data_IF_450470861667
#
_entry.id   IF_450470861667
#
_cell.length_a   1.000
_cell.length_b   1.000
_cell.length_c   1.000
_cell.angle_alpha   90.00
_cell.angle_beta   90.00
_cell.angle_gamma   90.00
#
_symmetry.space_group_name_H-M   'P 1'
#
loop_
_entity.id
_entity.type
_entity.pdbx_description
1 polymer ?
#
# COMPACT_ATOMS: atom_id res chain seq x y z
N UNK A 1 4.17 1.14 -27.38
CA UNK A 1 2.45 1.61 -26.64
C UNK A 1 2.97 2.88 -26.24
N UNK A 2 2.14 4.12 -26.77
CA UNK A 2 2.11 5.97 -25.99
C UNK A 2 2.24 5.19 -24.10
N UNK A 3 3.03 6.65 -24.08
CA UNK A 3 3.35 6.63 -22.79
C UNK A 3 2.08 7.23 -21.49
N UNK A 4 0.80 7.64 -22.14
CA UNK A 4 -0.35 7.04 -21.79
C UNK A 4 -1.01 6.17 -21.33
N UNK A 5 -0.70 5.11 -22.11
CA UNK A 5 -1.30 3.61 -21.72
C UNK A 5 -0.37 3.39 -20.72
N UNK A 6 1.07 3.01 -20.87
CA UNK A 6 2.33 2.77 -19.84
C UNK A 6 1.90 3.43 -18.33
N UNK A 7 1.72 4.18 -18.17
CA UNK A 7 1.41 5.44 -16.59
C UNK A 7 -0.33 4.94 -16.31
N UNK A 8 -0.74 3.86 -16.96
CA UNK A 8 -2.17 3.36 -16.36
C UNK A 8 -2.19 2.23 -15.52
N UNK A 9 -0.89 1.28 -15.99
CA UNK A 9 -1.19 -0.07 -15.02
C UNK A 9 -0.44 -0.73 -14.40
N UNK A 10 -0.35 0.23 -13.24
CA UNK A 10 0.56 0.17 -12.01
C UNK A 10 -0.27 0.24 -10.77
N UNK A 11 -1.41 0.30 -10.21
CA UNK A 11 -1.46 1.42 -9.00
C UNK A 11 -2.21 0.44 -8.19
N UNK A 12 -1.96 -1.01 -7.87
CA UNK A 12 -2.45 -1.77 -6.66
C UNK A 12 -1.75 -2.79 -6.28
N UNK A 13 -0.51 -2.87 -6.48
CA UNK A 13 0.07 -4.47 -6.49
C UNK A 13 0.83 -4.68 -5.50
N UNK A 14 1.05 -3.85 -3.98
CA UNK A 14 1.91 -4.03 -3.14
C UNK A 14 1.82 -2.88 -1.87
N UNK A 15 1.26 -3.29 -0.72
CA UNK A 15 0.37 -2.89 0.23
C UNK A 15 0.77 -3.57 1.88
N UNK A 16 1.85 -3.16 2.44
CA UNK A 16 2.30 -3.47 3.32
C UNK A 16 2.96 -2.02 4.66
N UNK A 17 2.78 -2.37 5.96
CA UNK A 17 2.65 -0.28 6.55
C UNK A 17 4.01 0.03 7.46
N UNK A 18 3.55 1.30 7.77
CA UNK A 18 3.80 1.80 9.13
C UNK A 18 5.18 3.27 9.26
N UNK A 19 4.73 3.95 9.91
CA UNK A 19 5.94 5.15 9.68
C UNK A 19 6.33 5.84 11.25
N UNK A 20 7.53 6.32 11.23
CA UNK A 20 7.85 6.77 12.46
C UNK A 20 7.67 8.54 12.43
N UNK A 21 7.70 9.35 13.15
CA UNK A 21 8.20 10.56 13.23
C UNK A 21 8.55 10.91 14.52
N UNK A 22 9.94 11.56 14.20
CA UNK A 22 10.97 12.23 15.14
C UNK A 22 10.84 13.75 15.29
N UNK A 23 10.22 14.01 16.68
CA UNK A 23 10.01 14.96 17.12
C UNK A 23 10.97 15.57 18.03
N UNK A 24 11.69 16.79 18.04
CA UNK A 24 12.90 17.25 18.63
C UNK A 24 12.37 18.51 20.22
N UNK A 25 12.30 18.10 21.46
CA UNK A 25 12.28 18.61 22.56
C UNK A 25 12.81 19.47 23.16
N UNK A 26 12.28 20.71 22.93
CA UNK A 26 13.04 21.99 24.21
C UNK A 26 12.13 22.20 25.36
N UNK A 27 12.47 22.48 26.87
CA UNK A 27 11.25 22.08 28.10
C UNK A 27 10.82 23.72 28.09
N UNK A 28 9.48 23.46 29.05
CA UNK A 28 8.95 24.71 29.29
C UNK A 28 8.05 24.75 30.15
N UNK A 29 8.28 24.15 31.36
CA UNK A 29 7.22 24.19 32.67
C UNK A 29 5.97 23.80 32.52
N UNK A 30 5.20 23.13 33.22
CA UNK A 30 4.53 22.22 34.22
C UNK A 30 3.00 23.54 34.43
N UNK A 31 1.63 23.68 33.29
CA UNK A 31 0.61 23.76 34.01
C UNK A 31 -0.52 22.79 33.09
N UNK A 32 0.43 21.97 32.14
CA UNK A 32 -0.77 21.12 30.78
C UNK A 32 -1.02 19.61 31.58
N UNK A 33 -0.98 18.98 32.42
CA UNK A 33 -0.96 17.94 32.13
C UNK A 33 -1.84 17.09 31.79
N UNK A 34 -3.52 17.44 32.56
CA UNK A 34 -4.43 16.69 31.85
C UNK A 34 -4.78 16.94 30.95
N UNK A 35 -4.80 18.36 29.93
CA UNK A 35 -5.00 18.17 28.67
C UNK A 35 -3.71 17.55 27.68
N UNK A 36 -2.43 17.79 27.94
CA UNK A 36 -1.39 17.08 27.33
C UNK A 36 -1.65 15.51 27.51
N UNK A 37 -1.98 14.51 28.26
CA UNK A 37 -2.18 13.52 28.78
C UNK A 37 -3.40 13.06 27.59
N UNK A 38 -4.79 13.60 27.38
CA UNK A 38 -5.69 13.66 26.73
C UNK A 38 -5.75 13.86 24.93
N UNK A 39 -4.32 15.15 24.78
CA UNK A 39 -3.73 14.84 23.34
C UNK A 39 -2.24 14.32 22.95
N UNK A 40 -1.60 13.76 23.91
CA UNK A 40 -0.37 12.72 23.35
C UNK A 40 -1.17 11.28 23.50
N UNK A 41 -2.32 11.21 24.44
CA UNK A 41 -2.98 9.65 24.21
C UNK A 41 -3.48 9.66 22.34
N UNK A 42 -4.33 10.67 22.30
CA UNK A 42 -4.72 10.52 21.37
C UNK A 42 -3.59 10.73 20.12
N UNK A 43 -2.50 10.96 19.84
CA UNK A 43 -1.32 10.90 19.12
C UNK A 43 -0.62 9.85 18.94
N UNK A 44 -0.74 8.97 20.15
CA UNK A 44 -0.30 7.86 20.09
C UNK A 44 -0.98 6.83 19.41
N UNK A 45 -2.65 6.69 20.01
CA UNK A 45 -3.41 6.00 19.04
C UNK A 45 -3.48 6.37 17.75
N UNK A 46 -3.37 7.43 16.72
CA UNK A 46 -3.37 7.91 15.88
C UNK A 46 -1.65 7.31 14.95
N UNK A 47 -0.93 7.15 15.85
CA UNK A 47 0.34 6.47 15.13
C UNK A 47 0.41 4.78 16.08
N UNK A 48 -0.08 4.63 16.31
CA UNK A 48 -0.08 2.48 16.64
C UNK A 48 -0.50 1.94 15.50
N UNK A 49 -0.10 0.91 15.27
CA UNK A 49 -0.60 0.07 14.38
C UNK A 49 -1.95 -1.03 14.71
N UNK A 50 -3.06 -0.94 14.22
CA UNK A 50 -4.06 -1.93 14.73
C UNK A 50 -3.84 -1.59 16.62
N UNK A 51 -4.23 -0.23 17.23
CA UNK A 51 -4.25 -0.53 18.62
C UNK A 51 -5.78 -1.44 19.34
N UNK A 52 -5.86 -2.19 20.23
CA UNK A 52 -6.60 -2.98 20.47
C UNK A 52 -8.47 -2.16 20.28
N UNK A 53 -9.08 -2.27 19.12
CA UNK A 53 -10.39 -2.21 18.68
C UNK A 53 -11.25 -2.44 19.57
N UNK A 54 -12.45 -1.64 19.78
CA UNK A 54 -13.68 -1.87 20.40
C UNK A 54 -14.46 -3.39 19.71
N UNK A 55 -15.53 -3.85 20.40
CA UNK A 55 -16.47 -4.91 20.72
C UNK A 55 -17.56 -4.56 19.52
N UNK A 56 -17.55 -3.29 18.99
CA UNK A 56 -18.06 -3.27 18.02
C UNK A 56 -18.08 -4.32 16.60
N UNK A 57 -18.75 -4.07 15.21
CA UNK A 57 -18.60 -4.90 14.32
C UNK A 57 -17.62 -5.05 13.29
N UNK A 58 -16.82 -3.29 13.23
CA UNK A 58 -15.61 -2.80 12.41
C UNK A 58 -14.82 -3.36 13.50
N UNK A 59 -14.91 -3.12 14.81
CA UNK A 59 -13.51 -3.43 15.62
C UNK A 59 -13.22 -4.76 15.49
N UNK A 60 -14.03 -5.44 15.94
CA UNK A 60 -13.91 -6.97 16.22
C UNK A 60 -13.18 -7.48 14.82
N UNK A 61 -13.64 -7.41 13.62
CA UNK A 61 -13.13 -7.54 12.18
C UNK A 61 -11.72 -6.88 12.07
N UNK A 62 -11.27 -5.79 12.19
CA UNK A 62 -9.80 -5.34 12.60
C UNK A 62 -9.32 -5.82 13.29
N UNK A 63 -9.73 -6.25 14.44
CA UNK A 63 -8.92 -6.92 15.63
C UNK A 63 -8.09 -8.39 15.30
N UNK A 64 -9.31 -8.94 14.15
CA UNK A 64 -8.72 -10.27 13.68
C UNK A 64 -7.83 -10.11 12.13
N UNK A 65 -8.28 -9.20 11.81
CA UNK A 65 -7.57 -9.02 10.27
C UNK A 65 -5.90 -8.80 11.00
N UNK A 66 -5.38 -7.84 11.82
CA UNK A 66 -4.71 -8.11 12.42
C UNK A 66 -3.96 -9.20 12.97
N UNK A 67 -4.71 -9.52 13.85
CA UNK A 67 -3.92 -11.17 14.73
C UNK A 67 -3.83 -12.13 13.84
N UNK A 68 -4.55 -12.59 13.04
CA UNK A 68 -4.68 -13.79 12.35
C UNK A 68 -4.47 -13.27 11.02
N UNK A 69 -4.81 -12.15 10.06
CA UNK A 69 -4.75 -12.10 8.43
C UNK A 69 -3.20 -11.47 8.78
N UNK A 70 -2.63 -10.37 9.54
CA UNK A 70 -1.51 -9.64 9.01
C UNK A 70 -0.55 -10.46 10.17
N UNK A 71 -0.58 -11.33 11.07
CA UNK A 71 0.47 -11.92 12.10
C UNK A 71 0.32 -11.06 13.00
N UNK A 72 0.25 -10.08 13.52
CA UNK A 72 0.11 -9.05 14.59
C UNK A 72 1.25 -8.40 14.92
N UNK A 73 1.11 -7.79 15.72
CA UNK A 73 2.14 -6.31 16.34
C UNK A 73 3.63 -7.24 15.93
N UNK A 74 4.04 -8.39 16.48
CA UNK A 74 5.42 -9.05 16.39
C UNK A 74 6.01 -9.01 14.79
N UNK A 75 5.00 -9.60 14.37
CA UNK A 75 5.76 -10.32 13.06
C UNK A 75 5.95 -8.50 12.28
N UNK A 76 4.82 -7.75 12.58
CA UNK A 76 4.52 -6.85 11.82
C UNK A 76 5.28 -5.24 12.26
N UNK A 77 6.03 -5.21 13.32
CA UNK A 77 7.16 -3.93 13.99
C UNK A 77 8.31 -4.78 12.78
N UNK A 78 8.62 -6.09 13.28
CA UNK A 78 9.75 -6.85 12.57
C UNK A 78 9.97 -6.25 11.37
N UNK A 79 8.93 -6.33 10.21
CA UNK A 79 8.83 -6.33 8.94
C UNK A 79 8.99 -5.13 8.39
N UNK A 80 10.67 -4.47 8.53
CA UNK A 80 10.95 -2.90 8.05
C UNK A 80 10.25 -1.95 6.45
N UNK A 81 11.36 -3.21 5.71
CA UNK A 81 11.27 -3.15 4.37
C UNK A 81 11.37 -4.42 3.33
N UNK A 82 10.49 -4.68 2.69
CA UNK A 82 10.42 -5.54 1.57
C UNK A 82 11.30 -5.58 0.18
N UNK A 83 11.94 -6.54 -0.29
CA UNK A 83 12.19 -6.57 -1.72
C UNK A 83 11.65 -7.78 -2.54
N UNK A 84 10.59 -7.85 -3.68
CA UNK A 84 10.42 -8.36 -4.23
C UNK A 84 11.10 -8.85 -5.67
N UNK A 85 10.83 -10.30 -6.30
CA UNK A 85 11.30 -9.91 -8.01
C UNK A 85 10.22 -11.17 -8.49
N UNK A 86 10.14 -10.57 -10.07
CA UNK A 86 8.99 -11.58 -10.10
C UNK A 86 8.51 -11.34 -12.01
N UNK A 87 7.35 -12.06 -12.52
CA UNK A 87 6.82 -11.73 -13.75
C UNK A 87 5.73 -10.49 -13.83
N UNK A 88 5.77 -10.18 -14.85
CA UNK A 88 4.58 -9.05 -14.78
C UNK A 88 4.09 -9.04 -16.22
N UNK A 89 2.69 -9.62 -16.34
CA UNK A 89 1.98 -9.66 -17.73
C UNK A 89 1.16 -8.48 -17.97
N UNK A 90 1.17 -7.75 -19.38
CA UNK A 90 0.72 -6.87 -19.48
C UNK A 90 -0.09 -6.93 -20.98
N UNK A 91 -0.77 -6.20 -21.35
CA UNK A 91 -1.35 -6.08 -22.89
C UNK A 91 0.02 -6.22 -23.99
N UNK A 92 1.43 -5.61 -24.02
CA UNK A 92 2.41 -5.48 -24.64
C UNK A 92 3.45 -7.10 -24.39
N UNK A 93 3.02 -8.01 -23.83
CA UNK A 93 3.88 -9.06 -23.37
C UNK A 93 4.30 -9.30 -22.08
N UNK A 94 5.06 -10.18 -21.57
CA UNK A 94 5.72 -10.53 -20.18
C UNK A 94 7.07 -10.19 -19.80
N UNK A 95 6.95 -9.63 -18.66
CA UNK A 95 8.61 -8.62 -18.39
C UNK A 95 9.08 -9.03 -17.15
N UNK A 96 10.13 -8.74 -16.55
CA UNK A 96 10.94 -9.31 -15.18
C UNK A 96 10.72 -7.93 -14.43
N UNK A 97 9.91 -8.05 -13.84
CA UNK A 97 9.85 -6.71 -12.32
C UNK A 97 10.48 -7.19 -11.27
N UNK A 98 11.10 -6.31 -10.84
CA UNK A 98 11.48 -5.90 -9.20
C UNK A 98 11.18 -4.74 -8.41
N UNK A 99 10.48 -5.25 -7.30
CA UNK A 99 10.44 -3.78 -6.40
C UNK A 99 11.24 -3.61 -5.16
N UNK A 100 10.76 -2.42 -4.62
CA UNK A 100 11.91 -2.47 -3.26
C UNK A 100 10.44 -1.73 -2.62
N UNK A 101 10.12 -1.77 -1.17
CA UNK A 101 9.36 -1.21 -0.84
C UNK A 101 10.30 -0.81 0.69
N UNK A 102 9.74 0.24 1.78
CA UNK A 102 10.46 0.46 3.07
C UNK A 102 9.74 1.30 4.01
N UNK A 103 9.07 1.31 5.20
CA UNK A 103 8.38 1.76 5.98
C UNK A 103 9.02 3.22 5.85
N UNK A 104 7.98 4.13 5.92
CA UNK A 104 6.29 4.32 5.49
C UNK A 104 5.79 4.37 4.49
N UNK A 105 6.52 4.63 3.30
CA UNK A 105 5.72 5.02 2.10
C UNK A 105 7.19 4.92 1.00
N UNK A 106 8.27 4.31 1.14
CA UNK A 106 8.89 4.02 0.05
C UNK A 106 9.03 2.96 -0.68
N UNK A 107 8.75 3.43 -1.97
CA UNK A 107 8.68 2.23 -3.02
C UNK A 107 9.83 2.76 -4.36
N UNK A 108 10.25 1.83 -5.05
CA UNK A 108 11.07 1.64 -6.24
C UNK A 108 10.63 0.36 -6.77
N UNK A 109 10.19 0.47 -8.09
CA UNK A 109 9.83 -0.54 -8.80
C UNK A 109 10.41 -0.28 -10.19
N UNK A 110 11.55 -1.25 -10.97
CA UNK A 110 11.75 -1.42 -11.77
C UNK A 110 10.81 -2.61 -12.99
N UNK A 111 11.04 -2.14 -14.57
CA UNK A 111 10.19 -3.33 -15.01
C UNK A 111 11.11 -3.51 -16.54
N UNK A 112 11.71 -4.15 -16.67
CA UNK A 112 13.11 -4.79 -17.78
C UNK A 112 12.08 -5.32 -19.00
N UNK A 113 12.87 -4.63 -19.64
CA UNK A 113 12.37 -5.18 -21.39
C UNK A 113 13.38 -4.67 -22.15
N UNK A 114 13.34 -4.93 -23.29
CA UNK A 114 14.03 -5.49 -24.42
C UNK A 114 15.17 -4.07 -25.14
N UNK A 115 13.98 -2.70 -25.06
CA UNK A 115 14.36 -1.64 -25.33
C UNK A 115 15.06 -0.37 -23.90
N UNK A 116 15.38 -1.21 -22.81
CA UNK A 116 15.80 -0.32 -21.42
C UNK A 116 14.81 -0.28 -20.33
N UNK A 117 14.86 -0.37 -18.76
CA UNK A 117 14.02 -0.16 -17.92
C UNK A 117 13.46 0.79 -18.03
N UNK A 118 11.85 0.55 -17.12
CA UNK A 118 11.21 1.10 -17.36
C UNK A 118 11.48 1.43 -15.38
N UNK A 119 11.78 2.82 -15.01
CA UNK A 119 12.07 2.83 -13.35
C UNK A 119 11.06 3.92 -12.34
N UNK A 120 10.31 3.53 -11.88
CA UNK A 120 9.48 4.59 -10.90
C UNK A 120 9.60 4.21 -9.40
N UNK A 121 9.41 5.88 -8.79
CA UNK A 121 9.46 5.59 -7.29
C UNK A 121 8.75 6.90 -6.54
N UNK A 122 9.11 6.61 -5.21
CA UNK A 122 8.13 7.98 -4.65
C UNK A 122 9.74 7.97 -3.18
N UNK A 123 10.09 8.79 -2.91
CA UNK A 123 10.82 9.02 -1.65
C UNK A 123 10.20 9.70 -0.68
N UNK A 124 8.97 9.20 -0.31
CA UNK A 124 8.57 10.24 0.54
C UNK A 124 8.11 11.57 0.27
N UNK A 125 8.74 12.54 -0.29
CA UNK A 125 8.82 13.51 -1.07
C UNK A 125 8.20 13.72 -2.38
N UNK A 126 8.47 13.24 -3.62
CA UNK A 126 8.89 12.92 -4.66
C UNK A 126 8.57 12.36 -5.62
N UNK A 127 7.26 11.91 -6.31
CA UNK A 127 6.94 10.25 -6.95
C UNK A 127 7.57 10.94 -8.33
N UNK A 128 8.64 9.76 -8.82
CA UNK A 128 9.57 9.85 -10.32
C UNK A 128 9.44 9.01 -10.84
N UNK A 129 9.55 8.88 -12.69
CA UNK A 129 9.84 8.08 -13.56
C UNK A 129 10.71 8.05 -14.66
N UNK A 130 11.59 7.03 -15.10
CA UNK A 130 12.52 7.13 -15.88
C UNK A 130 11.58 6.46 -16.69
N UNK A 131 11.32 6.87 -18.36
CA UNK A 131 10.37 6.09 -19.19
C UNK A 131 11.16 5.92 -20.29
N UNK A 132 11.89 7.27 -20.73
CA UNK A 132 12.98 7.66 -22.14
C UNK A 132 13.51 6.71 -22.71
N UNK A 133 13.45 6.25 -23.55
CA UNK A 133 14.72 5.24 -24.43
C UNK A 133 15.21 5.93 -24.59
N UNK A 134 16.57 5.27 -24.57
CA UNK A 134 18.01 6.02 -24.82
C UNK A 134 18.55 7.39 -23.74
N UNK A 135 17.48 7.67 -22.44
CA UNK A 135 17.83 8.58 -21.48
C UNK A 135 17.69 8.41 -20.35
N UNK A 136 18.63 8.33 -19.67
CA UNK A 136 18.68 7.63 -17.83
C UNK A 136 17.85 8.76 -17.05
N UNK A 137 17.76 10.06 -17.64
CA UNK A 137 17.25 10.62 -16.68
C UNK A 137 15.63 10.84 -16.55
N UNK A 138 15.28 10.51 -14.83
CA UNK A 138 14.51 10.75 -14.01
C UNK A 138 13.71 12.09 -14.43
N UNK A 139 12.20 11.94 -14.30
CA UNK A 139 11.79 13.33 -14.31
C UNK A 139 11.07 13.39 -13.14
N UNK A 140 9.95 14.24 -12.42
CA UNK A 140 9.19 14.18 -11.54
C UNK A 140 8.10 13.92 -12.20
N UNK A 141 6.95 13.00 -11.35
CA UNK A 141 5.79 12.93 -12.22
C UNK A 141 4.98 14.24 -11.89
N UNK A 142 3.40 14.43 -12.96
CA UNK A 142 3.10 15.41 -12.47
C UNK A 142 1.59 15.20 -11.75
N UNK A 143 1.28 16.33 -11.07
CA UNK A 143 0.77 16.16 -9.75
C UNK A 143 -0.13 15.61 -9.97
N UNK A 144 -1.34 15.18 -10.85
CA UNK A 144 -1.75 14.13 -11.15
C UNK A 144 -2.06 12.39 -10.91
N UNK A 145 -0.43 12.29 -11.78
CA UNK A 145 0.17 11.27 -11.61
C UNK A 145 0.84 10.76 -10.73
N UNK A 146 1.36 11.87 -9.92
CA UNK A 146 1.97 11.93 -8.40
C UNK A 146 1.03 11.19 -7.53
N UNK A 147 -0.12 12.02 -7.63
CA UNK A 147 -1.07 11.53 -6.48
C UNK A 147 -1.59 10.12 -6.57
N UNK A 148 -1.89 9.67 -7.47
CA UNK A 148 -2.24 8.36 -8.11
C UNK A 148 -0.96 7.50 -7.92
N UNK A 149 0.49 7.42 -8.39
CA UNK A 149 1.26 7.20 -7.86
C UNK A 149 1.09 6.76 -5.96
N UNK A 150 1.29 7.79 -5.50
CA UNK A 150 1.37 7.91 -3.79
C UNK A 150 0.52 7.17 -3.38
N UNK A 151 -0.76 7.05 -3.54
CA UNK A 151 -1.81 6.11 -3.24
C UNK A 151 -1.32 4.99 -3.52
N UNK A 152 -1.02 3.97 -4.58
CA UNK A 152 -0.73 2.45 -4.60
C UNK A 152 0.47 2.54 -3.84
N UNK A 153 1.73 3.65 -3.78
CA UNK A 153 2.78 3.45 -3.44
C UNK A 153 2.93 3.63 -1.43
N UNK A 154 1.46 3.27 -0.91
CA UNK A 154 1.47 3.21 0.84
C UNK A 154 2.09 2.30 1.04
N UNK A 155 3.06 2.11 1.45
CA UNK A 155 3.62 1.08 2.15
C UNK A 155 2.51 0.87 3.20
N UNK A 156 1.38 0.18 2.95
CA UNK A 156 0.14 -0.26 3.90
C UNK A 156 -1.01 -0.28 3.52
N UNK A 157 -1.99 -0.73 3.90
CA UNK A 157 -3.23 -0.59 3.36
C UNK A 157 -3.86 0.55 4.32
N UNK A 158 -4.73 1.27 3.75
CA UNK A 158 -5.27 1.94 4.94
C UNK A 158 -6.17 1.60 6.58
N UNK A 159 -6.49 0.23 6.46
CA UNK A 159 -6.93 -0.38 7.85
C UNK A 159 -6.31 -0.49 8.95
N UNK A 160 -4.97 -0.64 8.37
CA UNK A 160 -4.21 -1.13 9.87
C UNK A 160 -4.02 0.18 11.04
N UNK A 161 -3.88 1.50 10.53
CA UNK A 161 -3.84 2.74 11.03
C UNK A 161 -5.54 3.00 11.03
N UNK A 162 -6.00 2.86 11.96
CA UNK A 162 -7.97 3.04 12.41
C UNK A 162 -8.05 4.40 12.87
N UNK A 163 -7.43 5.07 13.83
CA UNK A 163 -7.22 6.55 13.80
C UNK A 163 -6.56 7.61 13.20
N UNK A 164 -5.71 7.14 12.57
CA UNK A 164 -4.94 8.07 11.91
C UNK A 164 -5.67 9.12 10.57
N UNK A 165 -5.25 10.40 11.21
CA UNK A 165 -6.01 11.11 10.43
C UNK A 165 -6.15 11.33 8.66
N UNK A 166 -7.04 11.92 8.30
CA UNK A 166 -7.14 12.16 7.04
C UNK A 166 -8.40 10.57 6.18
N UNK A 167 -8.75 10.50 6.90
CA UNK A 167 -9.66 8.95 6.40
C UNK A 167 -10.89 8.71 7.47
N UNK A 168 -12.15 8.14 6.84
CA UNK A 168 -13.22 7.20 7.67
C UNK A 168 -13.24 5.83 7.02
N UNK A 169 -13.17 5.14 8.29
CA UNK A 169 -13.67 3.69 7.85
C UNK A 169 -15.22 3.50 8.30
N UNK A 170 -15.63 2.33 7.38
CA UNK A 170 -16.91 2.09 7.47
C UNK A 170 -17.00 0.54 7.12
N UNK A 171 -17.30 -0.44 8.43
CA UNK A 171 -18.53 -1.78 7.78
C UNK A 171 -19.47 -1.33 7.10
N UNK A 172 -19.03 -2.17 5.76
CA UNK A 172 -20.66 -2.27 4.74
C UNK A 172 -21.57 -3.28 5.27
N UNK A 173 -21.25 -4.38 4.28
CA UNK A 173 -21.68 -5.85 4.60
C UNK A 173 -20.24 -7.13 4.47
N UNK A 174 -21.47 -8.26 4.96
CA UNK A 174 -20.32 -9.41 4.48
C UNK A 174 -20.86 -9.82 2.94
N UNK A 175 -20.09 -9.96 2.16
CA UNK A 175 -21.14 -10.46 0.43
C UNK A 175 -20.06 -11.39 -0.06
N UNK A 176 -20.44 -12.67 -1.27
CA UNK A 176 -19.40 -13.10 -1.64
C UNK A 176 -18.90 -12.56 -2.45
N UNK A 177 -17.62 -12.90 -2.99
CA UNK A 177 -16.52 -12.11 -4.19
C UNK A 177 -15.86 -13.98 -4.60
N UNK A 178 -16.33 -13.67 -5.80
CA UNK A 178 -15.35 -14.93 -6.75
C UNK A 178 -15.54 -15.96 -5.72
N UNK A 179 -16.70 -16.35 -5.25
CA UNK A 179 -16.48 -17.81 -4.23
C UNK A 179 -16.36 -17.96 -3.07
N UNK A 180 -15.57 -16.93 -2.69
CA UNK A 180 -15.00 -16.64 -0.92
C UNK A 180 -16.18 -15.60 -0.06
N UNK A 181 -16.69 -15.74 0.99
CA UNK A 181 -17.71 -14.77 1.50
C UNK A 181 -16.45 -13.77 2.05
N UNK A 182 -16.74 -12.61 1.98
CA UNK A 182 -15.90 -11.12 2.67
C UNK A 182 -16.50 -10.54 3.14
N UNK A 183 -15.93 -10.22 4.29
CA UNK A 183 -16.35 -8.78 5.24
C UNK A 183 -15.64 -7.61 4.18
N UNK A 184 -16.75 -6.59 3.29
CA UNK A 184 -16.32 -5.14 2.99
C UNK A 184 -16.60 -4.35 3.76
N UNK A 185 -15.26 -3.66 3.97
CA UNK A 185 -14.67 -2.90 4.56
C UNK A 185 -14.30 -1.28 3.85
N UNK A 186 -14.93 -0.29 3.67
CA UNK A 186 -15.27 1.10 3.36
C UNK A 186 -14.07 2.11 4.23
N UNK A 187 -13.19 2.41 2.67
CA UNK A 187 -12.18 4.04 3.60
C UNK A 187 -12.69 4.99 2.50
N UNK A 188 -12.51 6.15 3.12
CA UNK A 188 -13.11 7.03 2.70
C UNK A 188 -11.85 7.91 2.70
N UNK A 189 -10.93 8.73 1.84
CA UNK A 189 -9.74 9.52 2.39
C UNK A 189 -9.93 10.89 1.58
N UNK A 190 -9.21 11.83 2.64
CA UNK A 190 -9.21 13.19 2.01
C UNK A 190 -8.58 13.54 0.74
N UNK A 191 -7.43 12.47 0.74
CA UNK A 191 -7.06 12.62 -0.65
C UNK A 191 -8.10 12.27 -1.99
N UNK A 192 -9.07 12.58 -1.86
CA UNK A 192 -10.57 12.25 -2.91
C UNK A 192 -10.44 10.96 -3.41
N UNK A 193 -10.10 9.68 -2.36
CA UNK A 193 -9.56 8.50 -2.83
C UNK A 193 -11.14 7.64 -2.07
N UNK A 194 -11.83 6.21 -2.64
CA UNK A 194 -11.99 5.70 -1.68
C UNK A 194 -11.51 4.39 -2.08
N UNK A 195 -11.56 3.69 -0.93
CA UNK A 195 -11.50 2.11 -0.68
C UNK A 195 -11.71 1.47 -0.75
N UNK A 196 -12.24 0.21 -0.66
CA UNK A 196 -13.17 -0.94 -0.35
C UNK A 196 -12.00 -2.41 -0.65
N UNK A 197 -12.03 -2.55 0.34
CA UNK A 197 -11.78 -3.37 1.27
C UNK A 197 -12.28 -4.95 1.20
N UNK A 198 -11.97 -6.12 0.79
CA UNK A 198 -12.76 -7.26 0.68
C UNK A 198 -11.77 -8.37 1.50
N UNK A 199 -12.10 -8.40 2.52
CA UNK A 199 -11.38 -9.47 3.86
C UNK A 199 -12.27 -10.73 4.05
N UNK A 200 -11.26 -11.88 3.30
CA UNK A 200 -12.04 -12.92 3.61
C UNK A 200 -12.57 -13.10 5.35
N UNK A 201 -13.85 -13.70 5.63
CA UNK A 201 -14.43 -14.40 6.98
C UNK A 201 -13.46 -15.18 7.46
N UNK A 202 -13.18 -16.41 6.57
CA UNK A 202 -12.80 -17.35 7.69
C UNK A 202 -11.17 -17.09 7.88
N UNK A 203 -9.99 -16.36 6.72
CA UNK A 203 -8.48 -16.13 6.85
C UNK A 203 -7.91 -14.63 7.16
N UNK A 204 -8.81 -13.46 7.76
CA UNK A 204 -8.85 -12.91 7.33
C UNK A 204 -7.87 -12.03 6.29
N UNK A 205 -7.57 -12.37 5.57
CA UNK A 205 -6.48 -12.28 4.22
C UNK A 205 -7.74 -11.34 2.89
N UNK A 206 -7.27 -10.17 2.67
CA UNK A 206 -7.50 -9.30 1.50
C UNK A 206 -7.70 -10.26 0.45
N UNK A 207 -8.92 -10.52 -0.58
CA UNK A 207 -8.75 -11.00 -1.29
C UNK A 207 -9.10 -10.28 -2.59
N UNK A 208 -10.18 -8.97 -2.47
CA UNK A 208 -10.00 -7.69 -2.95
C UNK A 208 -9.83 -6.71 -2.95
N UNK A 209 -9.38 -5.50 -3.46
CA UNK A 209 -9.41 -3.89 -2.81
C UNK A 209 -9.80 -3.22 -3.99
N UNK A 210 -10.43 -2.26 -3.67
CA UNK A 210 -11.33 -1.69 -5.20
C UNK A 210 -10.75 -0.49 -4.61
N UNK A 211 -10.32 1.05 -5.84
CA UNK A 211 -10.01 1.91 -5.71
C UNK A 211 -10.69 2.90 -6.46
N UNK A 212 -11.71 3.66 -5.88
CA UNK A 212 -12.30 4.84 -6.90
C UNK A 212 -11.58 6.36 -6.87
N UNK A 213 -11.41 6.78 -7.55
CA UNK A 213 -10.67 8.02 -7.63
C UNK A 213 -12.11 9.27 -7.81
N UNK A 214 -12.16 9.54 -6.06
CA UNK A 214 -13.73 10.42 -6.21
C UNK A 214 -13.69 12.11 -7.15
N UNK A 215 -12.53 12.14 -8.13
CA UNK A 215 -12.20 13.65 -9.06
C UNK A 215 -12.44 12.85 -10.33
N UNK A 216 -12.54 11.73 -10.65
CA UNK A 216 -12.01 11.42 -11.92
C UNK A 216 -13.39 10.45 -12.20
N UNK A 217 -14.11 9.55 -11.47
CA UNK A 217 -14.78 8.34 -11.15
C UNK A 217 -13.98 7.30 -11.25
N UNK A 218 -12.98 7.58 -11.88
CA UNK A 218 -11.94 6.07 -12.11
C UNK A 218 -12.12 5.27 -10.98
N UNK A 219 -12.56 3.75 -11.69
CA UNK A 219 -12.43 2.83 -10.82
C UNK A 219 -11.55 1.73 -11.11
N UNK A 220 -10.90 1.36 -10.04
CA UNK A 220 -9.33 0.14 -10.20
C UNK A 220 -9.85 -0.77 -9.55
N UNK A 221 -9.50 -2.16 -9.72
CA UNK A 221 -9.34 -3.02 -8.68
C UNK A 221 -7.88 -3.87 -8.63
N UNK A 222 -7.93 -4.27 -7.89
CA UNK A 222 -6.47 -5.88 -7.39
C UNK A 222 -7.91 -6.89 -6.99
N UNK A 223 -7.57 -8.24 -7.36
CA UNK A 223 -7.43 -9.35 -6.60
C UNK A 223 -6.27 -10.14 -6.57
N UNK A 224 -6.05 -10.73 -4.89
CA UNK A 224 -5.07 -11.06 -4.59
C UNK A 224 -5.46 -12.65 -4.27
N UNK A 225 -4.16 -13.59 -5.09
CA UNK A 225 -4.07 -15.13 -4.84
C UNK A 225 -2.99 -15.52 -4.70
N UNK A 226 -3.01 -16.63 -4.44
CA UNK A 226 -2.04 -17.43 -3.51
C UNK A 226 -0.71 -16.58 -2.74
N UNK A 227 -1.39 -16.80 -1.56
CA UNK A 227 -0.95 -16.35 -0.48
C UNK A 227 0.22 -17.45 0.16
N UNK A 228 1.39 -16.79 0.31
CA UNK A 228 2.36 -17.33 1.31
C UNK A 228 2.89 -16.60 2.77
N UNK A 229 3.17 -16.77 3.80
CA UNK A 229 3.58 -16.12 4.79
C UNK A 229 5.37 -16.27 4.72
N UNK A 230 5.76 -14.92 4.62
CA UNK A 230 6.75 -14.98 5.24
C UNK A 230 7.62 -13.85 6.07
N UNK A 231 8.31 -14.34 7.25
CA UNK A 231 8.63 -13.51 8.38
C UNK A 231 7.26 -13.25 8.72
N UNK A 232 5.68 -15.03 8.83
CA UNK A 232 4.38 -15.13 9.51
C UNK A 232 4.07 -13.76 8.74
N UNK A 233 4.02 -12.85 7.79
CA UNK A 233 3.33 -11.82 7.17
C UNK A 233 2.91 -12.32 6.14
N UNK A 234 1.42 -12.39 5.39
CA UNK A 234 0.76 -12.58 4.60
C UNK A 234 1.60 -11.83 3.50
N UNK A 235 1.44 -12.99 2.04
CA UNK A 235 2.23 -12.33 0.52
C UNK A 235 1.72 -12.91 -0.22
N UNK A 236 0.53 -12.09 -1.07
CA UNK A 236 0.13 -12.95 -2.04
C UNK A 236 0.85 -12.95 -3.35
N UNK A 237 1.34 -14.20 -3.85
CA UNK A 237 2.28 -14.51 -4.97
C UNK A 237 1.72 -14.07 -5.91
N UNK A 238 0.36 -13.97 -6.42
CA UNK A 238 -0.60 -13.79 -7.50
C UNK A 238 -1.18 -11.78 -7.43
N UNK A 239 -0.94 -11.28 -8.48
CA UNK A 239 -2.18 -10.37 -8.04
C UNK A 239 -2.14 -9.42 -9.55
N UNK A 240 -3.67 -9.92 -9.79
CA UNK A 240 -4.38 -9.49 -10.80
C UNK A 240 -5.19 -8.35 -11.02
N UNK A 241 -4.57 -7.25 -12.02
CA UNK A 241 -5.09 -5.51 -11.82
C UNK A 241 -6.39 -5.18 -12.93
N UNK A 242 -7.03 -4.77 -12.58
CA UNK A 242 -8.09 -3.97 -13.65
C UNK A 242 -8.72 -2.64 -13.15
N UNK A 243 -8.96 -1.79 -14.39
CA UNK A 243 -9.28 -0.67 -14.47
C UNK A 243 -10.72 -0.67 -15.19
N UNK A 244 -11.64 0.15 -14.62
CA UNK A 244 -13.01 0.31 -15.29
C UNK A 244 -13.78 -1.47 -16.29
N UNK A 245 -13.50 -2.53 -15.42
CA UNK A 245 -13.78 -3.91 -16.16
C UNK A 245 -12.78 -3.76 -16.84
N UNK A 246 -11.53 -3.76 -17.34
CA UNK A 246 -10.62 -4.09 -18.19
C UNK A 246 -9.25 -4.73 -17.45
N UNK A 247 -9.05 -5.93 -17.89
CA UNK A 247 -7.34 -6.45 -17.71
C UNK A 247 -6.49 -5.79 -17.86
N UNK A 248 -5.95 -4.82 -16.83
CA UNK A 248 -5.03 -4.10 -16.89
C UNK A 248 -3.28 -4.93 -16.63
N UNK A 249 -3.09 -6.15 -15.80
CA UNK A 249 -2.09 -6.65 -15.49
C UNK A 249 -1.85 -7.71 -14.51
N UNK A 250 -1.54 -8.72 -14.99
CA UNK A 250 -1.24 -9.95 -13.49
C UNK A 250 0.25 -9.86 -13.19
N UNK A 251 0.69 -9.97 -11.82
CA UNK A 251 2.31 -10.08 -11.51
C UNK A 251 1.93 -11.32 -10.45
N UNK A 252 3.60 -12.18 -11.05
CA UNK A 252 3.37 -13.24 -10.61
C UNK A 252 4.77 -12.74 -9.62
N UNK A 253 4.86 -13.53 -8.31
CA UNK A 253 6.33 -13.47 -7.61
C UNK A 253 7.19 -14.65 -7.50
N UNK A 254 8.27 -14.40 -8.01
CA UNK A 254 9.10 -15.90 -7.39
C UNK A 254 10.03 -15.98 -6.15
N UNK A 255 10.72 -14.20 -6.04
CA UNK A 255 11.36 -14.17 -4.97
C UNK A 255 10.86 -12.90 -3.89
N UNK A 256 10.92 -13.43 -2.81
CA UNK A 256 10.46 -11.99 -1.58
C UNK A 256 10.93 -12.36 -0.58
N UNK A 257 11.92 -11.29 -0.07
CA UNK A 257 12.94 -11.06 1.22
C UNK A 257 12.23 -9.82 1.90
N UNK A 258 12.25 -9.97 2.90
CA UNK A 258 11.81 -9.34 3.99
C UNK A 258 13.30 -8.44 4.46
N UNK A 259 13.35 -7.65 4.81
CA UNK A 259 14.21 -6.82 5.64
C UNK A 259 15.36 -6.25 4.83
N UNK A 260 15.99 -6.83 3.71
CA UNK A 260 16.75 -6.76 3.06
C UNK A 260 18.08 -5.27 2.50
N UNK A 261 18.53 -5.29 3.72
CA UNK A 261 19.31 -4.07 3.64
C UNK A 261 19.00 -2.84 3.33
N UNK A 262 17.54 -2.47 3.23
CA UNK A 262 16.83 -1.41 2.08
C UNK A 262 17.16 0.03 3.03
N UNK A 263 17.25 0.83 1.78
CA UNK A 263 17.96 2.01 2.65
C UNK A 263 17.53 3.15 1.87
N UNK A 264 17.07 4.04 2.76
CA UNK A 264 15.86 5.39 2.16
C UNK A 264 16.34 6.49 0.95
N UNK A 265 17.47 6.51 0.90
CA UNK A 265 18.62 6.81 -0.46
C UNK A 265 18.52 6.00 -1.47
N UNK A 266 17.98 4.43 -1.69
CA UNK A 266 17.65 3.94 -2.81
C UNK A 266 16.54 4.72 -3.26
N UNK A 267 15.89 5.20 -2.87
CA UNK A 267 14.21 5.50 -3.57
C UNK A 267 14.49 6.75 -3.77
N UNK A 268 15.33 7.66 -3.75
CA UNK A 268 15.70 8.99 -4.10
C UNK A 268 15.75 9.28 -5.77
N UNK A 269 14.86 10.37 -6.25
CA UNK A 269 15.44 10.21 -8.05
C UNK A 269 16.69 10.42 -8.30
N UNK A 270 16.83 9.36 -9.41
CA UNK A 270 18.55 9.63 -9.33
C UNK A 270 18.54 11.08 -10.27
N UNK A 271 20.03 11.14 -10.53
CA UNK A 271 20.32 12.51 -11.13
C UNK A 271 20.78 11.53 -12.72
#
# INVERSE_FOLDING_TARGET
MSQSKLCTLFYGALVVCVSLACGSVEPATSVASVAAEGEDANVVLRQTAMPEMGVDRLGSILNRYYKEGLGGAENWERVVSLRVAGRLKLSGGEFDFNAYQKKPHYIKMTIHGDHGDIRMGYDGRIAWHAVKRGSHAAEAMEPAQARRFIHGARFGNHLLYPYATGKRMEYLDTVPVDGTICHQIRVTLDTEYQVDYFVDVRTYLEIKVVNTDLRTGTVSWVVYEDYIREFGMPIAQKVVSYESDEWVSTLELDEVKVNSGIMPWMFKMPK
#
